data_IF_818054891707
#
_entry.id   IF_818054891707
#
_cell.length_a   1.000
_cell.length_b   1.000
_cell.length_c   1.000
_cell.angle_alpha   90.00
_cell.angle_beta   90.00
_cell.angle_gamma   90.00
#
_symmetry.space_group_name_H-M   'P 1'
#
loop_
_entity.id
_entity.type
_entity.pdbx_description
1 polymer ?
#
# COMPACT_ATOMS: atom_id res chain seq x y z
N UNK A 1 -20.83 -2.49 1.09
CA UNK A 1 -19.42 -2.42 0.02
C UNK A 1 -19.00 -0.72 -0.49
N UNK A 2 -17.71 -0.31 -0.72
CA UNK A 2 -17.87 1.19 -1.39
C UNK A 2 -17.59 0.64 -2.63
N UNK A 3 -18.95 1.49 -3.54
CA UNK A 3 -19.14 1.60 -4.66
C UNK A 3 -18.65 3.49 -4.96
N UNK A 4 -17.59 3.25 -6.36
CA UNK A 4 -17.48 4.63 -6.53
C UNK A 4 -18.37 5.67 -7.22
N UNK A 5 -18.67 6.77 -6.47
CA UNK A 5 -19.42 7.47 -7.02
C UNK A 5 -18.98 7.49 -8.81
N UNK A 6 -19.90 8.08 -9.38
CA UNK A 6 -19.72 8.33 -10.81
C UNK A 6 -19.23 9.52 -10.92
N UNK A 7 -19.44 10.30 -10.79
CA UNK A 7 -18.66 11.73 -10.71
C UNK A 7 -17.39 11.48 -10.08
N UNK A 8 -17.19 10.84 -9.33
CA UNK A 8 -15.34 10.56 -8.26
C UNK A 8 -14.34 10.40 -10.05
N UNK A 9 -14.84 9.22 -10.60
CA UNK A 9 -14.03 9.66 -11.38
C UNK A 9 -14.54 10.57 -12.90
N UNK A 10 -13.89 11.47 -12.83
CA UNK A 10 -14.15 12.47 -14.14
C UNK A 10 -13.79 11.47 -15.24
N UNK A 11 -15.06 12.16 -16.14
CA UNK A 11 -14.47 11.22 -17.56
C UNK A 11 -13.13 12.05 -18.07
N UNK A 12 -11.98 10.98 -18.41
CA UNK A 12 -11.09 11.42 -18.80
C UNK A 12 -9.73 11.96 -18.06
N UNK A 13 -10.25 11.52 -16.65
CA UNK A 13 -8.94 11.40 -15.99
C UNK A 13 -8.25 10.24 -16.45
N UNK A 14 -6.79 10.79 -16.32
CA UNK A 14 -5.81 10.24 -16.48
C UNK A 14 -5.69 8.74 -15.46
N UNK A 15 -5.34 7.52 -16.16
CA UNK A 15 -5.45 5.90 -15.33
C UNK A 15 -3.80 5.85 -15.31
N UNK A 16 -3.46 5.04 -14.26
CA UNK A 16 -2.26 4.41 -14.35
C UNK A 16 -2.42 2.85 -13.52
N UNK A 17 -2.07 1.96 -14.24
CA UNK A 17 -1.27 0.54 -13.99
C UNK A 17 -0.74 0.84 -13.13
N UNK A 18 -1.46 -0.21 -12.03
CA UNK A 18 -0.21 -1.04 -10.78
C UNK A 18 -0.36 -2.09 -11.05
N UNK A 19 -0.05 -2.81 -9.78
CA UNK A 19 0.01 -4.47 -9.77
C UNK A 19 0.07 -4.61 -8.10
N UNK A 20 -1.32 -4.84 -7.56
CA UNK A 20 -1.54 -5.31 -5.72
C UNK A 20 -1.77 -6.69 -5.89
N UNK A 21 -0.78 -7.13 -5.06
CA UNK A 21 -0.31 -8.78 -5.04
C UNK A 21 -0.29 -9.54 -5.92
N UNK A 22 -0.15 -8.92 -7.09
CA UNK A 22 0.15 -9.45 -8.50
C UNK A 22 -0.75 -9.26 -9.71
N UNK A 23 -2.22 -8.79 -8.88
CA UNK A 23 -2.64 -8.62 -9.84
C UNK A 23 -3.05 -7.08 -10.60
N UNK A 24 -3.21 -6.90 -12.09
CA UNK A 24 -3.33 -5.82 -12.30
C UNK A 24 -4.72 -4.73 -11.90
N UNK A 25 -4.49 -3.09 -11.57
CA UNK A 25 -5.42 -2.32 -11.11
C UNK A 25 -5.18 -1.23 -11.84
N UNK A 26 -6.86 -0.66 -12.47
CA UNK A 26 -6.20 0.95 -13.21
C UNK A 26 -6.89 1.37 -12.06
N UNK A 27 -5.50 2.75 -11.31
CA UNK A 27 -6.29 3.47 -10.64
C UNK A 27 -5.79 5.11 -11.29
N UNK A 28 -6.77 6.19 -10.75
CA UNK A 28 -6.28 7.47 -11.41
C UNK A 28 -4.94 8.28 -11.02
N UNK A 29 -4.46 8.58 -11.68
CA UNK A 29 -3.48 9.55 -12.06
C UNK A 29 -3.20 10.23 -10.55
N UNK A 30 -2.40 10.34 -9.47
CA UNK A 30 -2.03 11.23 -8.21
C UNK A 30 -3.19 10.27 -7.08
N UNK A 31 -3.70 9.72 -7.15
CA UNK A 31 -4.46 8.98 -6.21
C UNK A 31 -3.08 7.90 -5.04
N UNK A 32 -3.30 7.27 -4.11
CA UNK A 32 -2.41 6.74 -3.48
C UNK A 32 -2.53 5.47 -3.47
N UNK A 33 -1.37 4.91 -2.92
CA UNK A 33 -1.32 3.05 -3.00
C UNK A 33 -1.92 2.73 -2.17
N UNK A 34 -2.60 3.53 -1.43
CA UNK A 34 -4.02 2.28 -0.70
C UNK A 34 -4.72 2.38 -1.18
N UNK A 35 -5.40 3.91 -2.31
CA UNK A 35 -6.58 3.49 -2.49
C UNK A 35 -6.48 2.75 -3.68
N UNK A 36 -5.43 2.34 -4.63
CA UNK A 36 -5.00 0.98 -5.00
C UNK A 36 -5.48 -0.07 -4.75
N UNK A 37 -4.87 -0.46 -3.22
CA UNK A 37 -5.05 -1.49 -2.37
C UNK A 37 -7.05 -2.06 -1.87
N UNK A 38 -7.52 -0.81 -1.80
CA UNK A 38 -9.05 -0.38 -1.40
C UNK A 38 -9.96 -0.80 -3.07
N UNK A 39 -9.35 -0.41 -4.34
CA UNK A 39 -9.84 -0.83 -5.54
C UNK A 39 -9.47 -2.26 -6.26
N UNK A 40 -8.16 -3.20 -5.35
CA UNK A 40 -8.14 -4.39 -5.57
C UNK A 40 -8.64 -5.42 -5.21
N UNK A 41 -9.90 -4.60 -3.96
CA UNK A 41 -10.87 -5.44 -2.50
C UNK A 41 -9.63 -6.49 -2.46
N UNK A 42 -8.68 -6.08 -1.37
CA UNK A 42 -8.17 -6.81 -1.01
C UNK A 42 -8.70 -7.32 0.55
N UNK A 43 -8.45 -7.99 1.25
CA UNK A 43 -9.48 -8.33 2.80
C UNK A 43 -8.24 -7.76 3.78
N UNK A 44 -6.90 -7.76 3.40
CA UNK A 44 -6.24 -7.10 4.30
C UNK A 44 -4.72 -6.50 3.84
N UNK A 45 -3.84 -5.42 3.98
CA UNK A 45 -2.69 -5.03 3.35
C UNK A 45 -1.39 -5.50 4.16
N UNK A 46 -2.22 -6.11 5.50
CA UNK A 46 -1.08 -5.83 6.35
C UNK A 46 -1.99 -7.35 7.87
N UNK A 47 -0.78 -7.48 8.20
CA UNK A 47 -1.28 -8.30 9.84
C UNK A 47 -0.57 -7.32 11.19
N UNK A 48 -1.24 -7.09 11.91
CA UNK A 48 -0.52 -6.75 13.13
C UNK A 48 0.95 -7.51 13.55
N UNK A 49 2.05 -7.13 14.30
CA UNK A 49 3.12 -7.86 14.30
C UNK A 49 2.79 -8.80 15.61
N UNK A 50 1.56 -8.05 16.53
CA UNK A 50 1.57 -9.29 18.06
C UNK A 50 0.93 -10.38 18.18
N UNK A 51 -0.76 -9.37 17.41
CA UNK A 51 -2.14 -10.50 17.34
C UNK A 51 -2.32 -10.83 15.49
N UNK A 52 -1.10 -10.80 15.01
CA UNK A 52 -1.87 -11.08 13.48
C UNK A 52 -2.82 -10.67 12.78
N UNK A 53 -3.94 -9.64 13.71
CA UNK A 53 -5.29 -8.73 13.12
C UNK A 53 -4.82 -8.17 12.02
N UNK A 54 -5.77 -8.51 11.01
CA UNK A 54 -5.76 -8.29 9.84
C UNK A 54 -6.28 -6.45 9.68
N UNK A 55 -5.49 -5.94 8.58
CA UNK A 55 -5.56 -4.63 8.58
C UNK A 55 -5.97 -3.96 7.42
N UNK A 56 -6.59 -3.14 6.79
CA UNK A 56 -7.21 -2.33 5.64
C UNK A 56 -6.60 -0.64 5.64
N UNK A 57 -6.25 -0.02 4.75
CA UNK A 57 -6.11 1.36 5.04
C UNK A 57 -7.69 1.92 5.42
N UNK A 58 -7.12 2.83 6.30
CA UNK A 58 -8.08 3.44 7.70
C UNK A 58 -7.97 4.47 7.44
N UNK A 59 -7.33 5.46 8.22
CA UNK A 59 -7.39 6.93 8.21
C UNK A 59 -6.74 7.82 7.38
N UNK A 60 -6.33 7.41 6.48
CA UNK A 60 -5.68 7.89 4.75
C UNK A 60 -4.94 9.15 5.34
N UNK A 61 -4.37 9.50 6.28
CA UNK A 61 -3.70 10.64 6.76
C UNK A 61 -1.70 10.29 7.39
N UNK A 62 -1.91 9.10 7.53
CA UNK A 62 -0.43 8.56 7.61
C UNK A 62 0.03 8.56 9.32
N UNK A 63 -1.27 8.45 10.00
CA UNK A 63 -1.36 8.27 11.43
C UNK A 63 -1.38 6.93 12.22
N UNK A 64 -2.51 6.22 11.63
CA UNK A 64 -2.90 4.96 12.16
C UNK A 64 -1.80 4.16 11.65
N UNK A 65 -0.82 3.77 10.73
CA UNK A 65 -0.04 3.14 10.35
C UNK A 65 -0.73 1.46 9.85
N UNK A 66 -1.94 1.73 9.42
CA UNK A 66 -2.73 0.20 9.37
C UNK A 66 -2.45 -0.15 7.70
N UNK A 67 -2.12 0.75 7.20
CA UNK A 67 -1.64 0.87 5.55
C UNK A 67 -0.58 0.66 5.27
N UNK A 68 0.43 0.06 6.31
CA UNK A 68 1.74 -0.35 5.86
C UNK A 68 1.62 -1.54 5.01
N UNK A 69 2.55 -1.07 3.82
CA UNK A 69 2.44 -2.43 2.72
C UNK A 69 4.12 -2.47 2.34
N UNK A 70 4.36 -3.60 1.30
CA UNK A 70 6.05 -3.35 0.83
C UNK A 70 5.74 -2.66 -0.48
N UNK A 71 6.15 -1.89 -0.95
CA UNK A 71 5.82 -0.69 -2.02
C UNK A 71 7.25 -1.21 -2.90
N UNK A 72 7.22 -1.65 -4.31
CA UNK A 72 8.60 -2.07 -5.12
C UNK A 72 9.96 -2.75 -4.56
N UNK A 73 9.85 -3.50 -3.58
CA UNK A 73 10.50 -3.86 -2.57
C UNK A 73 10.58 -3.48 -1.38
N UNK A 74 10.27 -2.20 -1.28
CA UNK A 74 10.57 -1.62 0.51
C UNK A 74 9.70 -1.74 0.83
N UNK A 75 9.79 -2.15 2.45
CA UNK A 75 8.80 -3.31 3.84
C UNK A 75 8.16 -1.52 4.61
N UNK A 76 7.42 -1.49 4.97
CA UNK A 76 6.89 -0.33 5.83
C UNK A 76 6.55 0.47 5.55
N UNK A 77 6.03 0.82 4.15
CA UNK A 77 5.82 2.26 3.88
C UNK A 77 4.26 2.15 3.70
N UNK A 78 3.94 3.89 4.24
CA UNK A 78 2.67 4.19 4.82
C UNK A 78 2.27 4.35 3.19
N UNK A 79 1.15 3.26 2.70
CA UNK A 79 0.56 3.36 0.97
C UNK A 79 -0.54 4.53 1.03
N UNK A 80 -1.13 4.95 2.36
CA UNK A 80 -1.78 6.38 2.32
C UNK A 80 -0.51 7.76 1.66
N UNK A 81 0.35 7.36 2.21
CA UNK A 81 1.28 8.52 1.79
C UNK A 81 2.25 8.42 0.55
N UNK A 82 1.94 7.28 -0.31
CA UNK A 82 2.41 7.26 -1.32
C UNK A 82 2.13 7.56 -2.63
N UNK A 83 2.40 7.67 -3.43
CA UNK A 83 1.36 8.27 -4.77
C UNK A 83 1.84 7.08 -5.57
N UNK A 84 0.71 6.61 -6.34
CA UNK A 84 0.62 5.98 -7.48
C UNK A 84 2.03 5.68 -8.59
N UNK A 85 2.15 5.40 -9.11
CA UNK A 85 3.48 5.52 -10.64
C UNK A 85 2.87 4.12 -11.57
N UNK A 86 3.18 4.44 -13.07
CA UNK A 86 3.26 3.16 -13.68
C UNK A 86 3.69 2.54 -13.55
N UNK A 87 3.66 1.07 -13.35
CA UNK A 87 4.06 -0.22 -12.75
C UNK A 87 4.05 -0.75 -11.68
N UNK A 88 3.91 0.16 -10.33
CA UNK A 88 4.16 -0.21 -9.22
C UNK A 88 3.76 -1.01 -8.58
N UNK A 89 4.54 -1.74 -7.98
CA UNK A 89 4.15 -3.18 -7.50
C UNK A 89 3.85 -2.94 -6.13
N UNK A 90 2.99 -3.07 -5.44
CA UNK A 90 2.20 -2.97 -3.71
C UNK A 90 1.98 -4.01 -3.51
N UNK A 91 2.61 -4.85 -2.19
CA UNK A 91 2.16 -6.29 -2.00
C UNK A 91 1.82 -5.92 -0.46
N UNK A 92 1.14 -6.98 -0.10
CA UNK A 92 1.01 -6.93 1.78
C UNK A 92 2.13 -7.30 2.50
N UNK A 93 1.98 -6.20 3.64
CA UNK A 93 2.78 -6.12 4.31
C UNK A 93 2.70 -7.50 5.78
N UNK A 94 3.70 -8.41 5.36
CA UNK A 94 4.03 -9.70 6.42
C UNK A 94 4.67 -9.78 7.96
N UNK A 95 4.40 -9.46 8.90
CA UNK A 95 4.75 -9.75 10.20
C UNK A 95 5.16 -8.13 10.63
N UNK A 96 6.29 -8.02 11.37
CA UNK A 96 7.19 -6.89 11.43
C UNK A 96 8.33 -7.17 10.57
N UNK A 97 8.89 -5.68 10.28
CA UNK A 97 10.10 -5.02 9.84
C UNK A 97 10.91 -6.22 10.18
N UNK A 98 11.40 -6.89 9.47
CA UNK A 98 13.15 -7.28 9.53
C UNK A 98 13.83 -6.23 10.08
N UNK A 99 14.62 -5.85 11.15
CA UNK A 99 15.90 -5.00 10.81
C UNK A 99 17.28 -5.41 10.25
N UNK A 100 17.76 -4.59 9.58
CA UNK A 100 18.49 -4.93 8.77
C UNK A 100 19.75 -5.36 9.45
N UNK A 101 19.87 -6.49 10.02
CA UNK A 101 21.50 -6.38 10.67
C UNK A 101 22.23 -5.91 10.80
N UNK A 102 22.49 -4.78 11.95
CA UNK A 102 24.12 -3.87 12.15
C UNK A 102 25.07 -4.42 11.62
N UNK A 103 25.65 -4.13 10.55
CA UNK A 103 27.29 -4.25 10.38
C UNK A 103 28.10 -3.61 11.77
N UNK A 104 27.97 -4.61 12.72
CA UNK A 104 29.16 -4.40 13.38
C UNK A 104 30.51 -4.35 12.89
N UNK A 105 30.70 -3.07 12.94
CA UNK A 105 32.02 -2.72 12.70
C UNK A 105 33.00 -3.47 13.31
N UNK A 106 34.05 -4.28 13.10
CA UNK A 106 35.05 -4.98 13.79
C UNK A 106 36.15 -3.29 13.09
N UNK A 107 36.22 -2.89 14.72
CA UNK A 107 37.88 -1.57 14.55
C UNK A 107 37.74 -0.68 15.73
N UNK A 108 38.18 -1.29 16.81
CA UNK A 108 39.30 0.05 17.22
C UNK A 108 39.00 0.18 18.88
#
# INVERSE_FOLDING_TARGET
MFAQRPEARAPGAAQVEVFVDGRSVQVPEGASAAAAVLLAGLPAIRSTPVKGSPRLPYCMMGVCFDCLAEIDGVANRQSCMVTVAPGMRIVPQQGARRARPEMVGEGA
#
